data_IF_080482485995
#
_entry.id   IF_080482485995
#
_cell.length_a   1.000
_cell.length_b   1.000
_cell.length_c   1.000
_cell.angle_alpha   90.00
_cell.angle_beta   90.00
_cell.angle_gamma   90.00
#
_symmetry.space_group_name_H-M   'P 1'
#
loop_
_entity.id
_entity.type
_entity.pdbx_description
1 polymer ?
#
# COMPACT_ATOMS: atom_id res chain seq x y z
N UNK A 1 -17.06 -22.74 -7.78
CA UNK A 1 -17.95 -22.06 -8.99
C UNK A 1 -18.49 -20.97 -8.58
N UNK A 2 -17.68 -19.95 -8.60
CA UNK A 2 -18.47 -18.40 -8.85
C UNK A 2 -18.42 -18.02 -10.14
N UNK A 3 -19.38 -18.01 -10.98
CA UNK A 3 -19.14 -17.67 -12.24
C UNK A 3 -20.58 -16.83 -12.62
N UNK A 4 -20.91 -16.52 -11.62
CA UNK A 4 -21.88 -14.67 -11.29
C UNK A 4 -21.46 -13.81 -10.90
N UNK A 5 -20.34 -13.84 -11.16
CA UNK A 5 -19.71 -12.12 -10.72
C UNK A 5 -19.58 -11.49 -11.79
N UNK A 6 -20.32 -10.15 -12.06
CA UNK A 6 -20.54 -9.60 -13.08
C UNK A 6 -18.18 -9.48 -13.13
N UNK A 7 -17.98 -9.40 -14.77
CA UNK A 7 -16.92 -9.30 -15.04
C UNK A 7 -16.02 -8.15 -14.52
N UNK A 8 -14.51 -8.17 -13.89
CA UNK A 8 -14.43 -6.80 -12.76
C UNK A 8 -14.26 -5.60 -13.95
N UNK A 9 -14.38 -4.70 -13.63
CA UNK A 9 -14.51 -3.24 -14.43
C UNK A 9 -13.68 -2.97 -14.99
N UNK A 10 -13.25 -2.21 -15.83
CA UNK A 10 -12.34 -2.57 -17.30
C UNK A 10 -11.71 -0.81 -16.72
N UNK A 11 -10.75 -1.16 -16.02
CA UNK A 11 -10.06 0.33 -15.15
C UNK A 11 -9.14 0.92 -15.94
N UNK A 12 -9.10 0.87 -17.16
CA UNK A 12 -7.96 0.96 -18.62
C UNK A 12 -7.21 0.77 -18.72
N UNK A 13 -6.13 1.69 -19.13
CA UNK A 13 -4.79 0.80 -19.79
C UNK A 13 -3.43 1.17 -19.12
N UNK A 14 -3.39 1.87 -17.59
CA UNK A 14 -2.46 2.26 -16.76
C UNK A 14 -1.56 1.05 -16.80
N UNK A 15 -0.48 1.97 -16.74
CA UNK A 15 0.51 0.59 -16.18
C UNK A 15 1.82 1.81 -15.36
N UNK A 16 2.05 1.26 -14.51
CA UNK A 16 3.55 1.38 -14.26
C UNK A 16 4.73 0.15 -13.93
N UNK A 17 5.17 -0.19 -15.05
CA UNK A 17 6.25 -1.33 -14.63
C UNK A 17 7.05 -0.91 -13.14
N UNK A 18 6.44 -2.21 -12.66
CA UNK A 18 7.30 -2.27 -10.88
C UNK A 18 8.70 -4.01 -11.43
N UNK A 19 9.55 -3.93 -10.46
CA UNK A 19 10.36 -4.76 -10.60
C UNK A 19 9.83 -6.43 -10.20
N UNK A 20 8.67 -6.77 -11.56
CA UNK A 20 8.38 -8.35 -11.18
C UNK A 20 8.46 -9.11 -12.41
N UNK A 21 8.64 -9.74 -12.73
CA UNK A 21 8.40 -10.74 -13.88
C UNK A 21 7.12 -11.90 -14.25
N UNK A 22 6.06 -11.89 -12.60
CA UNK A 22 5.24 -12.27 -12.64
C UNK A 22 4.06 -11.57 -13.08
N UNK A 23 2.76 -11.63 -14.18
CA UNK A 23 2.13 -11.19 -14.37
C UNK A 23 1.32 -10.34 -14.28
N UNK A 24 0.59 -11.16 -13.21
CA UNK A 24 -0.30 -11.00 -12.63
C UNK A 24 0.19 -10.58 -11.57
N UNK A 25 1.05 -10.40 -10.83
CA UNK A 25 1.94 -9.32 -10.14
C UNK A 25 2.18 -7.37 -10.42
N UNK A 26 1.83 -7.52 -11.83
CA UNK A 26 1.96 -6.43 -12.43
C UNK A 26 0.75 -6.04 -12.57
N UNK A 27 -0.38 -6.89 -13.17
CA UNK A 27 -1.52 -6.63 -13.37
C UNK A 27 -2.40 -5.74 -12.07
N UNK A 28 -2.08 -6.93 -11.28
CA UNK A 28 -2.97 -6.30 -9.66
C UNK A 28 -2.17 -5.04 -9.09
N UNK A 29 -0.95 -4.83 -9.26
CA UNK A 29 -0.34 -3.37 -8.92
C UNK A 29 -0.75 -2.26 -9.91
N UNK A 30 -1.16 -2.44 -10.73
CA UNK A 30 -1.59 -1.43 -11.94
C UNK A 30 -3.05 -1.00 -11.74
N UNK A 31 -3.83 -1.91 -11.38
CA UNK A 31 -5.26 -1.76 -10.68
C UNK A 31 -5.21 -1.16 -9.30
N UNK A 32 -4.21 -1.48 -8.43
CA UNK A 32 -3.92 -0.68 -7.07
C UNK A 32 -3.87 0.43 -7.71
N UNK A 33 -3.01 1.08 -8.25
CA UNK A 33 -2.58 2.58 -8.63
C UNK A 33 -4.29 3.04 -9.06
N UNK A 34 -4.70 2.30 -9.97
CA UNK A 34 -5.57 3.12 -10.13
C UNK A 34 -7.08 3.16 -9.38
N UNK A 35 -7.36 2.18 -8.57
CA UNK A 35 -7.84 2.76 -7.37
C UNK A 35 -8.02 3.78 -6.94
N UNK A 36 -6.26 3.45 -5.87
CA UNK A 36 -6.07 4.77 -5.52
C UNK A 36 -5.50 6.43 -5.63
N UNK A 37 -6.16 6.32 -7.36
CA UNK A 37 -5.90 7.64 -7.97
C UNK A 37 -7.30 7.70 -7.87
N UNK A 38 -8.33 6.83 -8.13
CA UNK A 38 -10.46 6.89 -7.59
C UNK A 38 -10.17 7.21 -6.57
N UNK A 39 -9.50 7.27 -5.79
CA UNK A 39 -10.02 7.56 -4.04
C UNK A 39 -10.28 6.03 -3.33
N UNK A 40 -10.17 4.76 -4.03
CA UNK A 40 -11.11 4.00 -3.54
C UNK A 40 -10.08 3.18 -2.88
N UNK A 41 -10.07 3.34 -1.44
CA UNK A 41 -8.28 2.99 -0.92
C UNK A 41 -8.40 1.46 -0.43
N UNK A 42 -9.23 1.49 -0.18
CA UNK A 42 -9.83 0.49 0.57
C UNK A 42 -9.31 -1.23 -0.83
N UNK A 43 -9.92 -0.99 -1.82
CA UNK A 43 -9.46 -1.85 -3.24
C UNK A 43 -8.47 -1.78 -3.52
N UNK A 44 -7.91 -0.61 -3.28
CA UNK A 44 -6.28 -0.19 -3.59
C UNK A 44 -5.41 -1.13 -2.37
N UNK A 45 -5.67 -1.46 -1.43
CA UNK A 45 -4.81 -2.22 -0.51
C UNK A 45 -5.41 -3.40 -0.63
N UNK A 46 -6.25 -3.99 -1.02
CA UNK A 46 -6.56 -5.36 -1.26
C UNK A 46 -5.38 -5.89 -2.90
N UNK A 47 -5.81 -4.75 -3.86
CA UNK A 47 -5.25 -5.21 -5.05
C UNK A 47 -3.48 -5.20 -4.70
N UNK A 48 -2.91 -4.35 -4.00
CA UNK A 48 -1.84 -5.05 -3.41
C UNK A 48 -1.25 -5.94 -2.99
N UNK A 49 -2.34 -6.35 -1.89
CA UNK A 49 -2.45 -7.41 -1.13
C UNK A 49 -2.06 -8.68 -2.07
N UNK A 50 -2.75 -8.52 -3.07
CA UNK A 50 -2.99 -9.82 -3.57
C UNK A 50 -1.51 -9.70 -4.76
N UNK A 51 -1.16 -8.27 -5.09
CA UNK A 51 -0.10 -8.35 -6.00
C UNK A 51 1.03 -9.30 -5.04
N UNK A 52 1.32 -9.02 -3.50
CA UNK A 52 2.58 -9.06 -3.08
C UNK A 52 2.19 -10.64 -2.07
N UNK A 53 1.37 -11.35 -2.81
CA UNK A 53 1.01 -12.88 -2.61
C UNK A 53 1.70 -13.86 -3.58
N UNK A 54 0.83 -13.05 -4.74
CA UNK A 54 1.48 -13.89 -6.57
C UNK A 54 2.98 -13.15 -6.57
N UNK A 55 3.96 -12.19 -6.07
CA UNK A 55 4.97 -11.92 -5.69
C UNK A 55 5.60 -11.20 -4.61
N UNK A 56 5.95 -12.05 -3.40
CA UNK A 56 6.53 -11.91 -2.57
C UNK A 56 8.24 -11.00 -2.63
N UNK A 57 8.43 -11.25 -3.73
CA UNK A 57 9.86 -10.40 -3.68
C UNK A 57 9.74 -9.18 -4.33
N UNK A 58 8.37 -8.80 -4.78
CA UNK A 58 8.11 -7.76 -5.64
C UNK A 58 7.68 -6.52 -4.52
N UNK A 59 8.98 -5.78 -4.23
CA UNK A 59 9.21 -4.72 -3.37
C UNK A 59 8.02 -3.77 -3.46
N UNK A 60 7.89 -2.79 -5.12
CA UNK A 60 6.27 -2.60 -5.00
C UNK A 60 4.99 -2.88 -4.96
N UNK A 61 5.01 -4.13 -4.70
CA UNK A 61 3.85 -4.64 -4.09
C UNK A 61 3.41 -4.16 -2.79
N UNK A 62 4.43 -4.53 -2.09
CA UNK A 62 4.46 -4.67 -0.39
C UNK A 62 4.36 -2.60 0.32
N UNK A 63 4.93 -1.54 -1.27
CA UNK A 63 5.07 -0.24 -0.86
C UNK A 63 3.35 -0.28 -1.18
N UNK A 64 2.71 -0.77 -2.09
CA UNK A 64 1.50 -0.22 -2.66
C UNK A 64 0.41 -0.45 -1.28
N UNK A 65 0.56 -1.45 -0.50
CA UNK A 65 0.17 -1.84 0.76
C UNK A 65 0.16 -0.71 1.99
N UNK A 66 1.54 -0.19 1.81
CA UNK A 66 1.50 0.44 2.63
C UNK A 66 1.22 1.87 2.28
N UNK A 67 1.13 2.39 1.37
CA UNK A 67 0.76 3.90 0.44
C UNK A 67 -0.31 4.27 0.58
N UNK A 68 -1.72 2.66 0.44
CA UNK A 68 -2.93 3.07 0.34
C UNK A 68 -3.35 3.07 1.76
N UNK A 69 -2.54 1.82 2.91
CA UNK A 69 -3.17 1.98 4.19
C UNK A 69 -2.58 3.48 4.67
N UNK A 70 -2.02 4.14 4.65
CA UNK A 70 -1.27 5.60 5.39
C UNK A 70 -2.38 6.71 4.97
N UNK A 71 -1.86 7.78 6.14
CA UNK A 71 -2.21 9.14 5.81
C UNK A 71 -3.22 9.55 4.79
N UNK A 72 -4.60 9.82 4.61
CA UNK A 72 -5.07 10.30 3.20
C UNK A 72 -5.51 11.80 4.06
N UNK A 73 -5.16 12.20 3.24
CA UNK A 73 -5.02 13.93 3.09
C UNK A 73 -6.98 14.27 3.18
N UNK A 74 -7.79 13.87 2.91
CA UNK A 74 -9.19 13.86 3.23
C UNK A 74 -9.92 13.10 4.71
N UNK A 75 -8.88 12.60 5.04
CA UNK A 75 -9.18 11.64 6.42
C UNK A 75 -7.67 12.41 7.56
N UNK A 76 -8.21 13.42 7.94
CA UNK A 76 -7.73 13.84 8.94
C UNK A 76 -7.85 13.83 10.19
N UNK A 77 -7.38 14.56 11.92
CA UNK A 77 -7.52 14.58 12.83
C UNK A 77 -9.18 14.55 12.97
N UNK A 78 -9.56 15.52 12.60
CA UNK A 78 -10.70 16.00 13.35
C UNK A 78 -11.85 14.89 12.39
N UNK A 79 -11.99 14.02 11.45
CA UNK A 79 -12.06 12.70 10.71
C UNK A 79 -12.17 11.39 11.30
N UNK A 80 -11.38 11.82 12.65
CA UNK A 80 -11.23 10.57 13.41
C UNK A 80 -10.14 9.46 12.57
N UNK A 81 -9.30 10.20 11.86
CA UNK A 81 -8.33 8.79 10.90
C UNK A 81 -7.84 8.33 11.81
N UNK A 82 -6.59 9.01 12.63
CA UNK A 82 -5.85 8.19 13.55
C UNK A 82 -6.15 7.75 14.43
N UNK A 83 -7.27 7.69 15.06
CA UNK A 83 -8.40 6.94 15.97
C UNK A 83 -8.29 5.37 15.35
N UNK A 84 -9.15 5.52 14.11
CA UNK A 84 -9.32 4.36 12.89
C UNK A 84 -8.07 3.67 12.77
N UNK A 85 -6.74 4.10 12.27
CA UNK A 85 -5.98 3.90 11.91
C UNK A 85 -4.70 3.01 12.78
N UNK A 86 -5.26 3.53 14.13
CA UNK A 86 -4.45 2.63 15.36
C UNK A 86 -4.98 1.50 15.35
N UNK A 87 -6.05 0.75 14.75
CA UNK A 87 -6.15 -1.14 14.63
C UNK A 87 -4.76 -1.80 14.11
N UNK A 88 -4.75 -2.86 14.38
CA UNK A 88 -3.65 -3.67 14.07
C UNK A 88 -3.50 -4.74 12.86
N UNK A 89 -5.03 -4.37 12.08
CA UNK A 89 -5.09 -5.33 10.56
C UNK A 89 -6.38 -4.56 9.68
N UNK A 90 -5.91 -4.71 8.85
CA UNK A 90 -6.93 -4.06 7.89
C UNK A 90 -6.76 -2.87 7.32
N UNK A 91 -7.69 -1.96 6.72
CA UNK A 91 -7.94 -0.56 6.48
C UNK A 91 -9.34 0.44 6.98
N UNK A 92 -8.44 1.44 7.66
CA UNK A 92 -6.84 1.70 7.61
C UNK A 92 -5.62 1.50 8.47
N UNK A 93 -4.82 0.80 8.66
CA UNK A 93 -4.00 0.69 9.57
C UNK A 93 -2.88 0.79 9.55
N UNK A 94 -1.79 1.66 10.47
CA UNK A 94 -0.38 1.92 10.57
C UNK A 94 0.40 1.10 10.89
N UNK A 95 -0.08 -0.17 11.55
CA UNK A 95 0.55 -1.21 11.84
C UNK A 95 1.12 -2.01 10.54
N UNK A 96 -0.20 -2.01 9.87
CA UNK A 96 -0.29 -2.56 7.94
C UNK A 96 0.89 -2.03 7.32
N UNK A 97 0.44 -0.66 7.43
CA UNK A 97 1.39 0.35 6.54
C UNK A 97 2.81 0.24 6.67
N UNK A 98 3.19 0.11 8.37
CA UNK A 98 4.93 0.20 8.82
C UNK A 98 5.56 -1.62 8.70
N UNK A 99 4.64 -2.66 8.84
CA UNK A 99 4.94 -3.97 8.38
C UNK A 99 4.97 -3.95 6.78
N UNK A 100 4.37 -3.21 6.18
CA UNK A 100 4.41 -3.48 4.59
C UNK A 100 5.36 -2.95 4.21
N UNK A 101 6.45 -1.65 4.89
CA UNK A 101 7.08 -1.14 4.12
C UNK A 101 8.45 -1.50 4.78
N UNK A 102 8.50 -2.35 5.97
CA UNK A 102 9.52 -2.89 6.35
C UNK A 102 10.03 -4.10 5.07
N UNK A 103 8.85 -5.00 4.47
CA UNK A 103 8.54 -6.05 3.42
C UNK A 103 9.34 -5.27 2.21
N UNK A 104 8.86 -4.27 1.48
CA UNK A 104 9.01 -3.33 0.64
C UNK A 104 10.38 -2.93 0.35
N UNK A 105 11.17 -2.43 2.02
CA UNK A 105 12.79 -2.51 2.24
C UNK A 105 13.41 -3.84 2.28
N UNK A 106 12.62 -4.64 2.72
CA UNK A 106 13.29 -6.20 2.86
C UNK A 106 14.06 -6.95 1.21
N UNK A 107 12.50 -5.95 0.40
CA UNK A 107 12.47 -6.93 -0.84
C UNK A 107 13.52 -6.06 -1.88
N UNK A 108 14.31 -4.73 -1.83
CA UNK A 108 14.69 -4.47 -2.46
C UNK A 108 16.27 -4.92 -2.73
N UNK A 109 16.84 -4.95 -3.85
CA UNK A 109 18.37 -5.51 -4.13
C UNK A 109 19.48 -3.68 -4.73
N UNK A 110 20.42 -4.44 -4.77
CA UNK A 110 21.52 -3.31 -5.22
C UNK A 110 20.91 -3.40 -6.84
N UNK A 111 20.30 -4.04 -7.24
CA UNK A 111 20.06 -3.82 -8.88
C UNK A 111 18.36 -3.13 -8.76
N UNK A 112 17.89 -3.34 -8.32
CA UNK A 112 16.42 -2.46 -8.00
C UNK A 112 16.77 -1.17 -8.64
N UNK A 113 15.72 -1.01 -9.53
CA UNK A 113 15.75 0.79 -10.27
C UNK A 113 15.22 1.24 -8.95
N UNK A 114 16.31 2.83 -9.36
CA UNK A 114 16.61 3.74 -8.51
C UNK A 114 15.17 4.37 -7.74
N UNK A 115 14.11 4.49 -8.87
CA UNK A 115 13.15 4.82 -8.66
C UNK A 115 12.38 4.18 -7.38
N UNK A 116 12.04 2.95 -7.41
CA UNK A 116 11.49 2.17 -6.35
C UNK A 116 11.99 2.38 -5.00
N UNK A 117 13.78 2.23 -5.01
CA UNK A 117 14.21 2.60 -4.01
C UNK A 117 14.02 3.92 -3.34
N UNK A 118 14.18 4.55 -3.85
CA UNK A 118 13.54 6.02 -3.85
C UNK A 118 11.94 6.30 -2.68
N UNK A 119 11.11 5.91 -3.82
CA UNK A 119 9.66 5.58 -3.34
C UNK A 119 9.38 4.95 -1.85
N UNK A 120 9.95 3.73 -2.19
CA UNK A 120 10.28 3.22 -0.69
C UNK A 120 10.93 4.09 0.33
N UNK A 121 12.24 4.64 0.34
CA UNK A 121 12.99 5.71 1.29
C UNK A 121 11.55 6.73 1.53
N UNK A 122 10.84 7.73 0.33
CA UNK A 122 10.40 8.32 0.92
C UNK A 122 9.35 8.18 1.99
N UNK A 123 8.36 6.99 1.37
CA UNK A 123 7.06 6.20 2.12
C UNK A 123 7.68 5.97 3.46
N UNK A 124 8.73 5.54 4.23
CA UNK A 124 9.69 5.66 5.35
C UNK A 124 9.77 6.73 6.01
N UNK A 125 9.51 8.19 5.60
CA UNK A 125 9.32 9.00 6.54
C UNK A 125 8.41 9.70 6.55
N UNK A 126 7.14 8.70 6.54
CA UNK A 126 5.79 8.98 6.75
C UNK A 126 5.53 7.64 7.65
N UNK A 127 6.09 6.86 8.41
CA UNK A 127 5.38 5.85 9.14
C UNK A 127 6.40 5.94 10.36
N UNK A 128 5.68 6.08 11.67
CA UNK A 128 6.09 5.63 12.89
C UNK A 128 5.30 4.89 13.39
N UNK A 129 5.78 3.84 13.35
CA UNK A 129 5.04 2.28 14.55
C UNK A 129 5.97 1.85 16.38
N UNK A 130 5.70 2.03 17.05
CA UNK A 130 4.55 3.01 17.79
C UNK A 130 4.57 4.52 17.26
N UNK A 131 3.08 4.75 17.47
CA UNK A 131 2.85 6.07 17.29
C UNK A 131 3.40 6.59 18.57
N UNK A 132 4.79 7.35 18.60
CA UNK A 132 4.83 8.15 19.40
C UNK A 132 4.30 9.41 20.07
N UNK A 133 3.79 8.81 21.31
CA UNK A 133 2.82 10.16 21.47
C UNK A 133 3.50 12.04 21.78
N UNK A 134 2.65 12.77 20.88
CA UNK A 134 3.72 13.84 21.29
C UNK A 134 3.41 14.44 22.65
N UNK A 135 4.84 15.44 22.71
CA UNK A 135 4.31 15.65 24.39
C UNK A 135 3.26 16.37 24.87
N UNK A 136 2.40 16.91 23.97
CA UNK A 136 0.83 17.17 24.25
C UNK A 136 -0.31 16.33 24.92
N UNK A 137 0.34 15.06 24.76
CA UNK A 137 -0.51 13.78 24.64
C UNK A 137 -0.48 13.29 26.45
N UNK A 138 1.14 13.71 27.18
CA UNK A 138 1.54 13.40 28.35
C UNK A 138 1.06 13.97 29.57
N UNK A 139 -0.72 14.26 29.79
CA UNK A 139 -1.18 14.84 30.59
C UNK A 139 -1.77 13.74 31.76
#
# INVERSE_FOLDING_TARGET
MLDDDPPPPTLGAYTQPVSTTVRECQLLFDRGCVWAFSLHREEAVACFQRAAEADSACAMAHWGVAFANGPDYNWNESAGFFAAAAQHAGYPSFKVAADALERAAAALTDESPQRERDLVGALALLFEWPVTPTAAQRK
#
